data_IF_685515635118
#
_entry.id   IF_685515635118
#
_cell.length_a   1.000
_cell.length_b   1.000
_cell.length_c   1.000
_cell.angle_alpha   90.00
_cell.angle_beta   90.00
_cell.angle_gamma   90.00
#
_symmetry.space_group_name_H-M   'P 1'
#
loop_
_entity.id
_entity.type
_entity.pdbx_description
1 polymer ?
#
# COMPACT_ATOMS: atom_id res chain seq x y z
N UNK A 1 0.60 -3.55 -9.25
CA UNK A 1 0.26 -2.34 -8.34
C UNK A 1 -0.75 -1.30 -8.73
N UNK A 2 -1.85 -1.03 -8.33
CA UNK A 2 -2.34 0.00 -9.04
C UNK A 2 -3.34 0.31 -7.71
N UNK A 3 -4.06 1.81 -7.73
CA UNK A 3 -4.52 2.61 -6.93
C UNK A 3 -5.73 2.48 -7.33
N UNK A 4 -6.91 1.96 -6.85
CA UNK A 4 -8.32 2.21 -6.73
C UNK A 4 -8.57 3.48 -5.81
N UNK A 5 -9.55 4.52 -6.63
CA UNK A 5 -10.18 5.48 -5.65
C UNK A 5 -11.68 5.50 -5.55
N UNK A 6 -12.68 5.73 -4.50
CA UNK A 6 -13.79 5.43 -3.78
C UNK A 6 -13.87 6.91 -3.11
N UNK A 7 -15.14 6.67 -3.73
CA UNK A 7 -15.74 8.30 -2.90
C UNK A 7 -16.04 7.80 -1.01
N UNK A 8 -14.96 8.36 -0.08
CA UNK A 8 -15.68 8.43 0.97
C UNK A 8 -16.92 9.21 1.91
N UNK A 9 -16.93 9.16 3.02
CA UNK A 9 -17.77 10.31 3.48
C UNK A 9 -17.54 11.67 3.82
N UNK A 10 -18.25 12.11 3.83
CA UNK A 10 -18.11 13.59 3.63
C UNK A 10 -16.99 14.57 3.25
N UNK A 11 -17.03 14.37 1.89
CA UNK A 11 -16.19 14.77 1.06
C UNK A 11 -14.89 14.02 0.85
N UNK A 12 -14.75 13.31 1.59
CA UNK A 12 -13.12 11.85 1.39
C UNK A 12 -13.23 11.50 -0.08
N UNK A 13 -11.91 10.92 -0.65
CA UNK A 13 -11.84 10.23 -1.32
C UNK A 13 -11.23 9.36 -0.73
N UNK A 14 -10.97 8.25 -0.47
CA UNK A 14 -10.45 6.90 -0.57
C UNK A 14 -9.21 6.33 -1.22
N UNK A 15 -8.50 6.06 -1.00
CA UNK A 15 -7.48 5.63 -1.91
C UNK A 15 -6.77 4.09 -1.51
N UNK A 16 -6.93 2.96 -2.01
CA UNK A 16 -6.03 1.80 -1.67
C UNK A 16 -5.62 1.17 -2.64
N UNK A 17 -4.63 -0.12 -2.68
CA UNK A 17 -3.62 -0.94 -3.30
C UNK A 17 -4.11 -2.02 -3.04
N UNK A 18 -5.15 -2.49 -3.73
CA UNK A 18 -5.50 -3.89 -3.77
C UNK A 18 -4.29 -5.07 -3.52
N UNK A 19 -3.45 -4.69 -4.58
CA UNK A 19 -2.59 -5.88 -4.68
C UNK A 19 -1.62 -6.17 -2.96
N UNK A 20 -1.65 -4.67 -2.54
CA UNK A 20 -1.25 -4.76 -1.14
C UNK A 20 -2.11 -4.68 0.17
N UNK A 21 -2.59 -5.39 0.42
CA UNK A 21 -3.65 -5.81 1.87
C UNK A 21 -3.20 -4.87 2.62
N UNK A 22 -4.31 -4.20 3.27
CA UNK A 22 -4.82 -3.22 4.51
C UNK A 22 -3.60 -1.59 3.90
N UNK A 23 -3.42 -1.36 2.60
CA UNK A 23 -2.85 -0.25 2.27
C UNK A 23 -3.89 1.23 1.34
N UNK A 24 -4.51 1.34 2.81
CA UNK A 24 -5.11 2.09 2.20
C UNK A 24 -4.94 3.86 2.67
N UNK A 25 -5.36 4.94 2.41
CA UNK A 25 -5.12 6.58 2.94
C UNK A 25 -6.63 7.09 2.19
N UNK A 26 -6.88 8.19 2.37
CA UNK A 26 -7.23 9.27 2.12
C UNK A 26 -7.49 10.50 2.13
N UNK A 27 -7.60 11.53 1.18
CA UNK A 27 -7.26 13.00 0.79
C UNK A 27 -8.85 13.30 0.75
N UNK A 28 -8.90 14.93 0.76
CA UNK A 28 -9.94 15.91 0.23
C UNK A 28 -9.47 16.18 -1.52
N UNK A 29 -8.68 15.46 -1.63
CA UNK A 29 -8.42 15.80 -3.07
C UNK A 29 -7.83 14.25 -3.72
N UNK A 30 -7.77 14.30 -5.26
CA UNK A 30 -7.45 12.99 -5.23
C UNK A 30 -5.28 12.76 -5.50
N UNK A 31 -5.33 14.36 -6.06
CA UNK A 31 -3.85 13.88 -5.53
C UNK A 31 -3.19 13.76 -4.14
N UNK A 32 -3.76 14.43 -3.19
CA UNK A 32 -3.75 14.56 -1.44
C UNK A 32 -4.27 12.89 -1.02
N UNK A 33 -4.91 12.12 -2.15
CA UNK A 33 -5.35 11.24 -1.58
C UNK A 33 -4.78 9.85 -2.13
N UNK A 34 -4.28 10.14 -3.15
CA UNK A 34 -2.84 9.31 -3.89
C UNK A 34 -1.47 10.07 -3.18
N UNK A 35 -1.03 11.08 -3.30
CA UNK A 35 -0.21 11.37 -1.79
C UNK A 35 0.35 10.04 -0.87
N UNK A 36 -0.93 10.00 0.06
CA UNK A 36 -0.95 9.37 1.44
C UNK A 36 -1.12 8.08 0.90
N UNK A 37 -1.80 7.71 -0.07
CA UNK A 37 -2.09 5.93 -0.50
C UNK A 37 -0.08 5.71 -0.86
N UNK A 38 0.29 6.45 -1.54
CA UNK A 38 1.65 5.94 -1.86
C UNK A 38 2.38 6.32 -0.34
N UNK A 39 2.48 6.97 0.49
CA UNK A 39 3.50 7.07 1.94
C UNK A 39 2.90 5.77 2.48
N UNK A 40 1.56 5.62 2.99
CA UNK A 40 1.46 4.20 2.89
C UNK A 40 2.10 2.87 2.62
N UNK A 41 1.66 2.88 1.31
CA UNK A 41 2.34 1.64 0.38
C UNK A 41 3.86 2.10 1.06
N UNK A 42 4.57 3.10 1.10
CA UNK A 42 6.31 3.08 1.20
C UNK A 42 6.22 2.68 2.90
N UNK A 43 5.54 2.90 3.23
CA UNK A 43 6.09 2.46 5.04
C UNK A 43 5.35 0.70 4.82
N UNK A 44 4.60 0.25 4.04
CA UNK A 44 4.50 -1.54 4.45
C UNK A 44 5.44 -1.82 3.61
N UNK A 45 6.04 -1.44 2.34
CA UNK A 45 7.27 -2.46 1.70
C UNK A 45 8.70 -1.71 2.83
N UNK A 46 8.88 -0.91 3.26
CA UNK A 46 10.08 -0.69 4.44
C UNK A 46 10.36 -1.78 5.03
N UNK A 47 11.67 -2.55 4.84
CA UNK A 47 11.63 -3.63 5.70
C UNK A 47 12.35 -3.00 7.20
N UNK A 48 11.87 -3.83 8.40
CA UNK A 48 12.17 -3.29 9.58
C UNK A 48 13.87 -2.81 9.51
N UNK A 49 14.40 -2.65 10.55
CA UNK A 49 15.85 -1.96 10.61
C UNK A 49 16.24 -3.24 11.30
N UNK A 50 15.45 -4.39 12.00
CA UNK A 50 15.83 -5.31 13.35
C UNK A 50 15.24 -6.15 13.25
N UNK A 51 14.93 -6.35 11.46
CA UNK A 51 15.40 -7.60 10.58
C UNK A 51 15.56 -8.92 11.21
N UNK A 52 15.38 -10.13 11.54
CA UNK A 52 16.30 -11.44 12.82
C UNK A 52 17.60 -11.74 11.40
N UNK A 53 18.94 -11.87 11.86
CA UNK A 53 20.12 -12.27 11.76
C UNK A 53 19.72 -13.57 11.47
N UNK A 54 19.74 -14.09 10.65
CA UNK A 54 19.55 -16.10 10.40
C UNK A 54 19.65 -16.72 8.75
N UNK A 55 19.49 -18.13 8.87
CA UNK A 55 19.12 -18.53 7.66
C UNK A 55 17.47 -18.03 7.39
N UNK A 56 17.89 -17.52 5.64
CA UNK A 56 17.03 -17.24 5.00
C UNK A 56 17.22 -17.38 3.37
N UNK A 57 15.75 -17.92 3.04
CA UNK A 57 15.35 -18.76 1.67
C UNK A 57 14.97 -17.46 0.87
N UNK A 58 15.20 -17.47 -0.36
CA UNK A 58 14.49 -16.77 -1.45
C UNK A 58 13.05 -17.21 -1.96
N UNK A 59 11.69 -16.42 -1.25
CA UNK A 59 10.71 -16.76 -2.13
C UNK A 59 10.64 -15.73 -3.66
N UNK A 60 10.64 -17.85 -4.86
CA UNK A 60 10.07 -17.54 -6.08
C UNK A 60 8.40 -17.88 -5.91
N UNK A 61 8.05 -16.38 -6.05
CA UNK A 61 6.44 -16.71 -6.35
C UNK A 61 6.08 -16.45 -8.09
N UNK A 62 5.50 -17.68 -8.43
CA UNK A 62 4.99 -18.03 -9.56
C UNK A 62 3.18 -17.85 -9.57
N UNK A 63 3.39 -16.48 -9.94
CA UNK A 63 1.82 -16.22 -10.27
C UNK A 63 0.84 -16.55 -11.50
N UNK A 64 0.47 -18.07 -11.74
CA UNK A 64 -0.10 -18.17 -12.59
C UNK A 64 -2.03 -17.00 -12.38
N UNK A 65 -1.59 -17.34 -13.89
CA UNK A 65 -3.07 -16.05 -14.19
C UNK A 65 -4.69 -16.26 -14.41
#
# INVERSE_FOLDING_TARGET
MTICFEQGEDGWLVASVPEVPGTHSQGRTRDEARANVLDALALMLTPDDDLPEGDREPLLLTIER
#
